data_IF_239208085002
#
_entry.id   IF_239208085002
#
_cell.length_a   1.000
_cell.length_b   1.000
_cell.length_c   1.000
_cell.angle_alpha   90.00
_cell.angle_beta   90.00
_cell.angle_gamma   90.00
#
_symmetry.space_group_name_H-M   'P 1'
#
loop_
_entity.id
_entity.type
_entity.pdbx_description
1 polymer ?
#
# COMPACT_ATOMS: atom_id res chain seq x y z
N UNK A 1 -1.09 -41.01 26.04
CA UNK A 1 -1.96 -39.91 25.85
C UNK A 1 -1.53 -39.22 24.75
N UNK A 2 -1.72 -39.87 23.35
CA UNK A 2 -1.04 -38.62 22.24
C UNK A 2 -1.30 -36.94 22.23
N UNK A 3 0.14 -36.39 22.36
CA UNK A 3 -0.42 -34.77 22.24
C UNK A 3 -1.59 -34.11 21.29
N UNK A 4 -1.88 -33.57 22.66
CA UNK A 4 -3.08 -32.39 22.01
C UNK A 4 -2.91 -31.45 20.65
N UNK A 5 -1.39 -31.50 20.28
CA UNK A 5 -1.37 -30.75 18.79
C UNK A 5 -1.89 -31.54 17.88
N UNK A 6 -1.90 -32.51 17.40
CA UNK A 6 -2.23 -33.05 16.32
C UNK A 6 -3.67 -33.11 15.80
N UNK A 7 -4.56 -32.91 17.53
CA UNK A 7 -6.03 -32.40 16.99
C UNK A 7 -5.85 -31.00 16.95
N UNK A 8 -5.20 -29.60 17.36
CA UNK A 8 -5.81 -28.51 17.63
C UNK A 8 -4.80 -27.84 16.02
N UNK A 9 -3.75 -28.25 15.73
CA UNK A 9 -2.78 -27.80 14.36
C UNK A 9 -3.81 -27.21 13.40
N UNK A 10 -4.69 -28.66 13.14
CA UNK A 10 -5.12 -28.24 11.80
C UNK A 10 -6.16 -27.12 11.68
N UNK A 11 -7.19 -27.09 13.02
CA UNK A 11 -8.16 -25.49 13.04
C UNK A 11 -7.38 -24.45 13.14
N UNK A 12 -5.88 -24.66 13.47
CA UNK A 12 -5.32 -23.13 13.75
C UNK A 12 -4.44 -22.91 12.37
N UNK A 13 -4.03 -24.03 11.58
CA UNK A 13 -3.98 -23.71 10.39
C UNK A 13 -5.18 -23.11 9.66
N UNK A 14 -6.44 -23.66 9.55
CA UNK A 14 -7.69 -22.90 8.80
C UNK A 14 -7.49 -21.45 8.98
N UNK A 15 -7.98 -21.09 10.37
CA UNK A 15 -7.43 -19.56 10.54
C UNK A 15 -6.33 -18.96 10.64
N UNK A 16 -5.39 -19.41 9.84
CA UNK A 16 -4.04 -18.63 9.39
C UNK A 16 -4.09 -18.71 8.22
N UNK A 17 -4.77 -19.21 7.52
CA UNK A 17 -5.06 -19.56 5.89
C UNK A 17 -5.78 -18.39 5.64
N UNK A 18 -6.99 -18.05 6.65
CA UNK A 18 -7.77 -17.32 6.24
C UNK A 18 -7.56 -15.72 6.34
N UNK A 19 -6.05 -15.44 7.02
CA UNK A 19 -5.31 -14.33 7.09
C UNK A 19 -4.46 -13.93 6.39
N UNK A 20 -3.65 -14.96 5.78
CA UNK A 20 -2.81 -14.87 5.33
C UNK A 20 -2.76 -15.05 3.71
N UNK A 21 -2.07 -14.17 2.94
CA UNK A 21 -1.85 -14.45 1.53
C UNK A 21 -1.63 -15.50 0.87
N UNK A 22 -2.42 -15.80 -0.45
CA UNK A 22 -2.21 -16.98 -1.24
C UNK A 22 -0.86 -17.31 -1.45
N UNK A 23 -0.43 -18.28 -1.47
CA UNK A 23 0.70 -19.51 -1.98
C UNK A 23 1.46 -20.06 -0.30
N UNK A 24 1.00 -19.34 1.16
CA UNK A 24 1.51 -20.90 1.70
C UNK A 24 1.09 -21.77 1.70
N UNK A 25 1.70 -22.67 2.24
CA UNK A 25 1.07 -24.19 2.65
C UNK A 25 1.86 -24.19 4.18
N UNK A 26 0.88 -25.24 4.47
CA UNK A 26 1.00 -25.84 6.17
C UNK A 26 1.48 -27.55 5.81
N UNK A 27 2.70 -28.05 6.78
CA UNK A 27 2.32 -29.44 6.89
C UNK A 27 2.64 -29.70 8.04
N UNK A 28 2.36 -31.24 8.32
CA UNK A 28 2.49 -31.49 9.63
C UNK A 28 3.08 -33.04 9.28
N UNK A 29 4.38 -33.42 10.01
CA UNK A 29 4.95 -34.98 9.74
C UNK A 29 5.29 -35.65 10.93
N UNK A 30 4.87 -36.21 11.07
CA UNK A 30 5.16 -37.18 12.20
C UNK A 30 6.60 -37.82 11.97
N UNK A 31 7.38 -39.08 12.56
CA UNK A 31 8.72 -39.63 12.34
C UNK A 31 8.60 -40.81 10.84
N UNK A 32 7.34 -41.05 10.06
CA UNK A 32 7.28 -41.70 9.15
C UNK A 32 6.98 -40.46 7.94
N UNK A 33 5.62 -40.08 7.86
CA UNK A 33 5.03 -39.50 6.98
C UNK A 33 4.09 -38.19 7.28
N UNK A 34 4.00 -38.09 6.14
CA UNK A 34 3.11 -36.56 6.15
C UNK A 34 1.79 -36.63 6.02
N UNK A 35 1.33 -36.10 8.07
CA UNK A 35 0.07 -36.52 8.17
C UNK A 35 -1.37 -35.61 8.14
N UNK A 36 -0.47 -33.72 7.81
CA UNK A 36 -1.47 -33.19 7.54
C UNK A 36 -0.84 -31.80 6.11
N UNK A 37 -1.63 -31.36 5.69
CA UNK A 37 -1.84 -30.67 4.60
C UNK A 37 -2.33 -29.36 4.04
N UNK A 38 -2.25 -28.45 4.03
CA UNK A 38 -3.12 -27.05 4.19
C UNK A 38 -2.71 -26.13 3.39
N UNK A 39 -3.34 -25.29 2.18
CA UNK A 39 -4.13 -25.89 1.27
C UNK A 39 -4.26 -26.99 0.62
N UNK A 40 -5.01 -28.15 0.54
CA UNK A 40 -4.87 -29.99 -0.09
C UNK A 40 -3.70 -29.88 -1.22
N UNK A 41 -4.49 -28.96 -2.44
CA UNK A 41 -3.96 -28.57 -3.40
C UNK A 41 -2.70 -28.28 -4.05
N UNK A 42 -2.12 -27.63 -2.74
CA UNK A 42 -0.97 -26.67 -3.12
C UNK A 42 0.31 -27.63 -3.25
N UNK A 43 1.56 -27.15 -3.90
CA UNK A 43 2.91 -28.40 -3.40
C UNK A 43 2.64 -29.42 -4.37
N UNK A 44 2.30 -29.68 -5.62
CA UNK A 44 1.86 -30.88 -5.70
C UNK A 44 3.11 -32.27 -5.53
N UNK A 45 4.25 -32.45 -5.75
CA UNK A 45 4.88 -33.41 -4.59
C UNK A 45 4.81 -33.95 -3.50
N UNK A 46 3.82 -32.85 -2.82
CA UNK A 46 3.58 -33.58 -1.60
C UNK A 46 2.57 -34.11 -1.28
N UNK A 47 2.25 -35.42 -0.43
CA UNK A 47 1.08 -36.30 -0.42
C UNK A 47 0.60 -36.34 1.12
N UNK A 48 -0.68 -36.36 1.76
CA UNK A 48 -1.13 -36.84 3.04
C UNK A 48 -0.68 -38.44 2.42
N UNK A 49 -0.13 -39.12 4.12
CA UNK A 49 0.03 -40.35 3.92
C UNK A 49 0.91 -40.96 3.50
N UNK A 50 1.85 -40.14 2.21
CA UNK A 50 2.94 -40.75 1.67
C UNK A 50 4.31 -40.27 3.03
N UNK A 51 5.84 -40.88 2.73
CA UNK A 51 7.06 -40.60 3.26
C UNK A 51 7.08 -39.24 3.07
N UNK A 52 7.76 -38.15 4.21
CA UNK A 52 8.42 -37.24 3.72
C UNK A 52 10.18 -37.41 3.18
N UNK A 53 10.33 -36.48 2.30
CA UNK A 53 11.71 -36.45 1.68
C UNK A 53 13.00 -36.56 2.79
N UNK A 54 13.71 -37.44 3.01
CA UNK A 54 14.56 -37.92 4.12
C UNK A 54 15.32 -36.45 4.80
N UNK A 55 15.71 -36.17 3.29
CA UNK A 55 17.17 -34.91 3.38
C UNK A 55 16.01 -33.27 2.64
N UNK A 56 14.42 -33.21 2.77
CA UNK A 56 14.03 -32.34 2.78
C UNK A 56 13.78 -31.88 4.23
N UNK A 57 12.94 -30.15 4.34
CA UNK A 57 12.84 -29.60 4.89
C UNK A 57 12.32 -30.47 6.36
N UNK A 58 11.35 -31.30 6.19
CA UNK A 58 10.90 -31.87 7.38
C UNK A 58 11.58 -32.62 8.04
N UNK A 59 12.33 -33.88 7.38
CA UNK A 59 13.23 -34.84 7.40
C UNK A 59 14.68 -34.75 8.49
N UNK A 60 14.85 -33.17 7.64
CA UNK A 60 15.75 -32.50 8.11
C UNK A 60 15.82 -32.05 9.24
N UNK A 61 14.62 -31.19 9.99
CA UNK A 61 14.02 -30.79 10.85
C UNK A 61 14.30 -31.81 12.27
N UNK A 62 13.48 -33.41 11.89
CA UNK A 62 13.40 -34.12 12.65
C UNK A 62 14.64 -35.28 12.79
N UNK A 63 15.85 -34.94 12.05
CA UNK A 63 17.24 -35.74 12.25
C UNK A 63 17.62 -34.51 12.97
N UNK A 64 17.92 -33.61 13.07
CA UNK A 64 18.76 -32.59 13.33
C UNK A 64 18.14 -32.11 14.97
N UNK A 65 16.79 -32.24 14.97
CA UNK A 65 16.11 -31.65 16.21
C UNK A 65 16.19 -29.61 15.90
N UNK A 66 16.45 -29.34 14.94
CA UNK A 66 16.49 -28.29 15.38
C UNK A 66 15.60 -27.06 13.73
N UNK A 67 15.11 -25.71 14.03
CA UNK A 67 14.88 -25.53 13.05
C UNK A 67 15.37 -24.99 11.75
N UNK A 68 14.56 -25.51 10.54
CA UNK A 68 15.57 -25.48 9.25
C UNK A 68 14.67 -24.79 8.58
N UNK A 69 15.31 -24.08 6.87
CA UNK A 69 14.62 -22.99 6.40
C UNK A 69 15.61 -23.62 4.68
N UNK A 70 14.99 -23.76 3.73
CA UNK A 70 15.23 -24.97 2.95
C UNK A 70 14.96 -23.80 1.34
N UNK A 71 15.61 -23.26 0.75
CA UNK A 71 15.04 -22.91 -1.07
C UNK A 71 15.32 -24.48 -2.05
N UNK A 72 14.13 -24.57 -2.43
CA UNK A 72 13.63 -25.94 -3.19
C UNK A 72 13.56 -25.25 -4.50
N UNK A 73 14.02 -25.80 -5.63
CA UNK A 73 13.33 -26.01 -6.96
C UNK A 73 12.27 -26.76 -8.04
N UNK A 74 11.87 -26.82 -8.62
CA UNK A 74 10.65 -27.28 -8.79
C UNK A 74 11.09 -28.62 -9.19
N UNK A 75 12.20 -29.28 -9.03
CA UNK A 75 12.26 -30.78 -9.02
C UNK A 75 12.43 -31.39 -8.13
N UNK A 76 12.08 -31.02 -6.98
CA UNK A 76 12.04 -31.58 -5.56
C UNK A 76 10.33 -32.09 -5.63
N UNK A 77 9.21 -30.41 -5.58
CA UNK A 77 8.00 -30.84 -5.44
C UNK A 77 7.01 -30.35 -6.35
N UNK A 78 7.49 -29.97 -7.40
CA UNK A 78 6.90 -29.58 -8.61
C UNK A 78 6.47 -27.98 -8.82
N UNK A 79 7.31 -27.51 -7.11
CA UNK A 79 7.46 -25.81 -8.08
C UNK A 79 7.93 -25.45 -6.82
N UNK A 80 8.89 -23.96 -7.48
CA UNK A 80 9.93 -23.50 -6.55
C UNK A 80 9.21 -22.89 -5.23
N UNK A 81 9.80 -23.87 -4.51
CA UNK A 81 8.93 -23.14 -2.75
C UNK A 81 10.16 -22.86 -1.40
N UNK A 82 10.15 -21.84 -0.99
CA UNK A 82 10.98 -21.65 0.41
C UNK A 82 10.01 -22.33 1.43
N UNK A 83 10.77 -22.95 2.51
CA UNK A 83 10.37 -23.98 3.44
C UNK A 83 10.49 -23.51 4.65
N UNK A 84 10.19 -23.51 5.71
CA UNK A 84 10.51 -23.72 6.84
C UNK A 84 9.58 -24.30 7.81
N UNK A 85 10.46 -25.31 8.33
CA UNK A 85 10.67 -26.76 9.10
C UNK A 85 11.14 -26.31 10.84
N UNK A 86 10.67 -27.00 11.12
CA UNK A 86 10.59 -27.18 13.40
C UNK A 86 10.54 -28.56 13.48
N UNK A 87 11.29 -28.68 14.64
CA UNK A 87 10.37 -29.94 15.11
C UNK A 87 9.58 -30.02 16.03
N UNK A 88 8.91 -30.91 16.26
CA UNK A 88 7.64 -30.98 17.62
C UNK A 88 7.80 -32.01 18.61
N UNK A 89 7.97 -31.18 20.02
CA UNK A 89 8.03 -32.43 20.93
C UNK A 89 7.06 -32.53 21.66
N UNK A 90 6.56 -33.37 22.23
CA UNK A 90 5.68 -33.37 23.51
C UNK A 90 5.61 -32.41 24.41
N UNK A 91 4.38 -32.23 24.36
CA UNK A 91 4.42 -30.98 25.70
C UNK A 91 4.42 -31.71 27.24
N UNK A 92 4.30 -32.77 27.08
CA UNK A 92 4.27 -33.47 28.54
C UNK A 92 6.04 -34.15 28.64
N UNK A 93 6.40 -34.72 27.74
CA UNK A 93 7.81 -35.00 27.73
C UNK A 93 8.46 -34.66 26.55
N UNK A 94 9.17 -33.02 27.26
CA UNK A 94 10.02 -32.36 25.97
C UNK A 94 10.73 -32.62 25.23
N UNK A 95 12.04 -33.94 25.82
CA UNK A 95 12.64 -34.47 24.93
C UNK A 95 12.25 -35.55 24.34
N UNK A 96 10.92 -36.00 24.22
CA UNK A 96 10.04 -36.92 23.58
C UNK A 96 9.95 -36.41 21.78
N UNK A 97 10.54 -36.18 20.92
CA UNK A 97 10.29 -36.09 19.76
C UNK A 97 8.71 -36.47 18.97
N UNK A 98 8.15 -35.77 18.41
CA UNK A 98 7.05 -36.53 18.10
C UNK A 98 6.65 -36.21 16.14
N UNK A 99 7.56 -35.41 15.66
CA UNK A 99 7.61 -35.17 14.30
C UNK A 99 7.91 -33.74 14.29
N UNK A 100 7.73 -32.74 12.54
CA UNK A 100 8.10 -31.92 12.72
C UNK A 100 6.62 -31.11 11.74
N UNK A 101 6.76 -29.46 12.06
CA UNK A 101 5.52 -29.02 11.34
C UNK A 101 6.78 -27.76 10.25
N UNK A 102 5.76 -28.04 8.74
CA UNK A 102 6.56 -26.81 8.41
C UNK A 102 5.49 -26.18 7.50
N UNK A 103 6.09 -24.39 7.05
CA UNK A 103 5.26 -23.74 6.37
C UNK A 103 6.15 -23.56 4.79
N UNK A 104 5.75 -23.55 3.86
CA UNK A 104 5.85 -23.35 3.00
C UNK A 104 5.63 -21.75 2.21
N UNK A 105 6.29 -21.43 1.72
CA UNK A 105 5.15 -19.87 0.41
C UNK A 105 5.99 -20.28 -1.03
N UNK A 106 5.22 -20.63 -1.88
CA UNK A 106 5.93 -20.66 -3.44
C UNK A 106 6.48 -19.34 -3.46
N UNK A 107 7.32 -19.61 -4.21
CA UNK A 107 8.16 -18.07 -4.52
C UNK A 107 7.65 -17.53 -6.03
N UNK A 108 6.62 -17.92 -6.47
CA UNK A 108 6.01 -17.13 -7.70
C UNK A 108 4.68 -16.42 -6.79
N UNK A 109 4.03 -16.52 -5.86
CA UNK A 109 3.55 -15.96 -4.73
C UNK A 109 4.35 -14.90 -4.22
N UNK A 110 5.75 -15.66 -3.77
CA UNK A 110 6.68 -14.43 -2.88
C UNK A 110 6.75 -13.13 -3.72
N UNK A 111 7.18 -13.37 -5.39
CA UNK A 111 7.38 -12.59 -6.14
C UNK A 111 6.35 -11.64 -6.42
N UNK A 112 5.26 -12.13 -6.87
CA UNK A 112 3.77 -10.99 -6.43
C UNK A 112 3.11 -10.32 -5.85
N UNK A 113 3.73 -11.01 -3.84
CA UNK A 113 4.09 -10.10 -3.22
C UNK A 113 4.78 -9.04 -2.78
N UNK A 114 6.05 -9.15 -3.40
CA UNK A 114 6.86 -8.51 -3.62
C UNK A 114 6.52 -7.47 -4.84
N UNK A 115 6.10 -7.54 -5.81
CA UNK A 115 5.52 -7.05 -6.78
C UNK A 115 4.59 -5.82 -6.54
N UNK A 116 3.40 -6.45 -5.74
CA UNK A 116 2.52 -5.48 -4.62
C UNK A 116 3.23 -5.08 -3.87
N UNK A 117 3.94 -5.20 -2.99
CA UNK A 117 4.68 -4.14 -2.15
C UNK A 117 5.31 -3.47 -2.84
N UNK A 118 5.90 -3.39 -3.79
CA UNK A 118 6.77 -1.99 -4.70
C UNK A 118 5.58 -1.15 -5.48
N UNK A 119 4.35 -1.71 -5.83
CA UNK A 119 3.51 -1.24 -6.57
C UNK A 119 2.90 -0.02 -5.31
N UNK A 120 2.66 -0.76 -4.33
CA UNK A 120 1.74 0.36 -3.49
C UNK A 120 2.96 1.42 -3.02
N UNK A 121 4.33 0.76 -2.76
CA UNK A 121 5.28 1.95 -2.22
C UNK A 121 5.11 3.04 -3.31
N UNK A 122 5.00 2.68 -4.90
CA UNK A 122 5.37 3.59 -5.83
C UNK A 122 4.35 4.70 -5.85
N UNK A 123 2.78 4.20 -5.83
CA UNK A 123 1.98 4.47 -5.92
C UNK A 123 1.25 5.49 -4.54
N UNK A 124 2.23 5.46 -3.46
CA UNK A 124 1.83 6.41 -1.86
C UNK A 124 3.20 7.19 -2.19
N UNK A 125 4.25 7.30 -2.85
CA UNK A 125 5.45 8.04 -3.16
C UNK A 125 4.41 9.42 -4.30
N UNK A 126 3.81 8.72 -5.39
CA UNK A 126 3.50 9.69 -6.14
C UNK A 126 2.16 10.17 -5.81
N UNK A 127 1.36 9.79 -5.10
CA UNK A 127 0.34 10.59 -4.24
C UNK A 127 0.71 11.45 -3.22
N UNK A 128 1.72 11.46 -2.32
CA UNK A 128 2.81 12.27 -1.84
C UNK A 128 3.32 13.35 -2.36
N UNK A 129 3.83 13.12 -3.21
CA UNK A 129 3.49 14.13 -4.59
C UNK A 129 2.75 15.35 -5.09
N UNK A 130 1.67 14.10 -5.67
CA UNK A 130 0.46 15.04 -6.13
C UNK A 130 -0.19 15.83 -5.29
N UNK A 131 -0.12 15.24 -3.73
CA UNK A 131 -0.29 16.39 -2.45
C UNK A 131 0.10 17.29 -2.15
N UNK A 132 1.39 17.35 -2.27
CA UNK A 132 2.60 18.34 -2.58
C UNK A 132 1.84 19.30 -3.34
N UNK A 133 2.17 19.26 -4.83
CA UNK A 133 1.52 19.88 -5.47
C UNK A 133 0.33 20.56 -5.64
N UNK A 134 -0.26 19.95 -5.54
CA UNK A 134 -2.06 21.03 -5.02
C UNK A 134 -1.81 21.92 -3.84
N UNK A 135 -1.15 21.21 -2.39
CA UNK A 135 -1.11 22.70 -1.59
C UNK A 135 -0.30 23.60 -2.08
N UNK A 136 0.67 22.99 -2.76
CA UNK A 136 1.64 24.37 -3.65
C UNK A 136 0.49 25.53 -4.51
N UNK A 137 -0.35 24.88 -5.25
CA UNK A 137 -1.29 25.70 -6.10
C UNK A 137 -2.22 26.26 -5.14
N UNK A 138 -2.52 25.40 -3.99
CA UNK A 138 -3.79 26.18 -3.09
C UNK A 138 -3.12 27.47 -2.64
N UNK A 139 -2.21 27.73 -2.17
CA UNK A 139 -1.01 28.22 -1.72
C UNK A 139 -1.03 29.66 -2.59
N UNK A 140 -0.91 29.23 -3.74
CA UNK A 140 -0.80 30.50 -5.44
C UNK A 140 -1.89 30.69 -5.32
N UNK A 141 -3.19 30.57 -5.35
CA UNK A 141 -4.66 30.56 -5.56
C UNK A 141 -5.37 31.74 -4.16
N UNK A 142 -4.24 31.27 -2.59
CA UNK A 142 -4.53 32.06 -2.02
C UNK A 142 -3.95 33.71 -1.73
N UNK A 143 -2.55 33.89 -2.94
CA UNK A 143 -2.48 34.89 -3.17
C UNK A 143 -2.57 35.73 -3.73
N UNK A 144 -3.14 34.82 -5.00
CA UNK A 144 -3.73 35.37 -6.07
C UNK A 144 -5.39 36.08 -5.11
N UNK A 145 -6.14 35.69 -4.56
CA UNK A 145 -7.39 36.06 -3.75
C UNK A 145 -6.91 37.30 -3.20
N UNK A 146 -5.89 37.16 -2.58
CA UNK A 146 -5.98 38.58 -1.25
C UNK A 146 -5.41 39.35 -2.51
N UNK A 147 -4.61 39.51 -3.57
CA UNK A 147 -4.49 40.40 -4.69
C UNK A 147 -5.55 41.08 -5.08
N UNK A 148 -6.50 40.43 -5.64
CA UNK A 148 -7.76 40.35 -6.08
C UNK A 148 -8.14 41.77 -5.25
N UNK A 149 -8.59 41.27 -3.59
CA UNK A 149 -8.97 41.64 -3.02
C UNK A 149 -8.54 43.68 -2.46
N UNK A 150 -7.38 43.04 -2.80
CA UNK A 150 -6.58 44.80 -2.50
C UNK A 150 -6.78 45.65 -4.06
N UNK A 151 -6.95 44.95 -5.24
CA UNK A 151 -7.53 46.14 -6.40
C UNK A 151 -8.79 46.03 -6.19
N UNK A 152 -9.38 45.22 -5.55
CA UNK A 152 -11.35 45.71 -5.03
C UNK A 152 -11.15 46.90 -4.04
N UNK A 153 -10.74 46.61 -3.51
CA UNK A 153 -10.40 48.21 -2.32
C UNK A 153 -9.92 49.15 -2.80
N UNK A 154 -8.66 49.40 -3.64
CA UNK A 154 -8.49 50.70 -4.39
C UNK A 154 -9.58 50.99 -5.68
N UNK A 155 -10.43 50.15 -6.00
CA UNK A 155 -11.11 50.93 -7.32
C UNK A 155 -12.59 51.66 -6.58
N UNK A 156 -12.59 50.80 -4.75
CA UNK A 156 -13.39 51.50 -3.84
C UNK A 156 -13.52 52.61 -3.63
N UNK A 157 -11.80 52.86 -2.98
CA UNK A 157 -11.23 54.44 -2.72
C UNK A 157 -11.20 54.93 -4.05
N UNK A 158 -11.11 55.02 -5.23
CA UNK A 158 -11.00 55.80 -6.43
C UNK A 158 -12.64 56.32 -7.11
N UNK A 159 -13.44 55.13 -6.68
CA UNK A 159 -15.26 55.21 -6.70
C UNK A 159 -15.57 56.49 -6.01
N UNK A 160 -15.25 56.32 -4.79
CA UNK A 160 -15.39 57.18 -3.83
C UNK A 160 -14.93 58.71 -3.88
N UNK A 161 -13.47 58.88 -4.18
CA UNK A 161 -13.22 60.01 -4.71
C UNK A 161 -13.85 60.80 -5.53
N UNK A 162 -14.33 59.96 -6.34
CA UNK A 162 -14.95 60.70 -7.92
C UNK A 162 -16.35 60.93 -7.56
N UNK A 163 -16.64 60.35 -6.50
CA UNK A 163 -18.15 60.76 -5.69
C UNK A 163 -17.74 61.63 -4.96
N UNK A 164 -16.90 62.11 -3.81
CA UNK A 164 -16.82 62.78 -3.21
C UNK A 164 -16.26 64.52 -4.26
N UNK A 165 -15.66 64.27 -5.10
CA UNK A 165 -15.14 65.49 -5.94
C UNK A 165 -16.06 66.11 -6.65
N UNK A 166 -17.47 65.56 -6.80
CA UNK A 166 -18.79 66.42 -7.42
C UNK A 166 -18.53 67.19 -8.94
N UNK A 167 -17.56 67.25 -9.40
CA UNK A 167 -16.90 67.28 -9.90
C UNK A 167 -16.25 66.34 -11.27
N UNK A 168 -16.73 67.19 -13.04
CA UNK A 168 -15.77 65.54 -14.12
C UNK A 168 -14.28 66.93 -14.32
N UNK A 169 -13.30 66.86 -13.67
CA UNK A 169 -12.18 67.30 -13.43
C UNK A 169 -11.03 66.47 -14.52
N UNK A 170 -9.72 67.14 -14.49
CA UNK A 170 -8.92 66.41 -14.36
C UNK A 170 -8.32 65.07 -13.36
N UNK A 171 -8.77 65.41 -12.43
CA UNK A 171 -8.56 64.37 -11.54
C UNK A 171 -9.63 63.43 -11.29
N UNK A 172 -10.59 63.43 -11.48
CA UNK A 172 -11.72 62.00 -12.19
C UNK A 172 -11.40 60.90 -13.09
N UNK A 173 -10.78 61.84 -14.34
CA UNK A 173 -9.90 61.06 -15.63
C UNK A 173 -8.84 60.20 -15.14
N UNK A 174 -7.96 60.79 -14.42
CA UNK A 174 -6.71 59.98 -13.85
C UNK A 174 -7.25 58.79 -13.08
N UNK A 175 -8.67 58.83 -11.72
CA UNK A 175 -9.17 58.07 -11.21
C UNK A 175 -9.66 57.33 -11.57
N UNK A 176 -10.31 57.32 -12.96
CA UNK A 176 -10.86 56.74 -14.02
C UNK A 176 -9.83 55.38 -14.55
N UNK A 177 -8.97 56.04 -15.05
CA UNK A 177 -7.86 55.43 -15.97
C UNK A 177 -7.03 54.40 -14.77
N UNK A 178 -7.10 54.90 -13.53
CA UNK A 178 -6.96 53.70 -12.53
C UNK A 178 -7.28 52.78 -12.02
N UNK A 179 -9.06 52.76 -11.82
CA UNK A 179 -10.31 52.28 -11.83
C UNK A 179 -10.21 50.84 -13.26
N UNK A 180 -9.54 51.40 -14.38
CA UNK A 180 -9.81 50.70 -15.55
C UNK A 180 -8.34 50.00 -15.50
N UNK A 181 -7.50 50.09 -14.81
CA UNK A 181 -6.05 49.24 -15.05
C UNK A 181 -5.94 48.72 -13.81
N UNK A 182 -6.79 48.80 -12.18
CA UNK A 182 -7.46 47.67 -11.33
C UNK A 182 -7.92 46.69 -12.07
N UNK A 183 -9.29 47.07 -12.67
CA UNK A 183 -10.00 45.97 -13.47
C UNK A 183 -9.35 44.81 -14.44
N UNK A 184 -8.53 45.68 -15.02
CA UNK A 184 -7.87 44.93 -16.31
C UNK A 184 -6.81 43.50 -15.28
N UNK A 185 -6.30 44.08 -14.21
CA UNK A 185 -5.30 43.44 -13.55
C UNK A 185 -6.31 42.36 -12.47
N UNK A 186 -7.62 42.40 -11.92
CA UNK A 186 -8.55 41.89 -11.18
C UNK A 186 -9.02 40.85 -12.75
N UNK A 187 -9.41 40.74 -13.95
CA UNK A 187 -9.60 39.93 -14.71
C UNK A 187 -8.43 39.05 -15.08
N UNK A 188 -7.24 39.41 -15.25
CA UNK A 188 -5.74 38.81 -15.26
C UNK A 188 -5.95 37.76 -14.11
N UNK A 189 -5.82 38.17 -12.96
CA UNK A 189 -6.15 37.35 -11.87
C UNK A 189 -6.93 36.30 -11.84
N UNK A 190 -8.26 36.71 -11.99
CA UNK A 190 -9.31 36.03 -11.91
C UNK A 190 -9.30 35.19 -13.09
N UNK A 191 -8.38 35.03 -14.03
CA UNK A 191 -8.46 34.30 -15.35
C UNK A 191 -7.46 32.88 -15.19
N UNK A 192 -6.58 33.48 -13.99
CA UNK A 192 -5.15 32.66 -13.47
C UNK A 192 -5.72 31.76 -12.42
N UNK A 193 -7.16 32.50 -11.76
CA UNK A 193 -7.54 31.31 -10.61
C UNK A 193 -8.21 30.04 -10.81
N UNK A 194 -9.19 30.54 -12.35
CA UNK A 194 -9.96 29.75 -13.12
C UNK A 194 -9.03 28.48 -13.38
N UNK A 195 -7.57 29.01 -14.28
CA UNK A 195 -6.76 28.04 -14.88
C UNK A 195 -6.44 26.65 -13.66
N UNK A 196 -5.87 27.19 -12.38
CA UNK A 196 -5.25 26.57 -11.48
C UNK A 196 -6.75 26.09 -10.90
N UNK A 197 -7.87 26.25 -10.89
CA UNK A 197 -8.72 25.40 -10.29
C UNK A 197 -9.13 24.22 -11.38
N UNK A 198 -8.98 24.45 -12.66
CA UNK A 198 -9.29 23.61 -13.56
C UNK A 198 -8.22 22.56 -13.32
N UNK A 199 -6.92 23.15 -13.17
CA UNK A 199 -5.28 21.96 -12.65
C UNK A 199 -5.98 21.12 -11.50
N UNK A 200 -6.20 21.60 -10.62
CA UNK A 200 -6.44 21.15 -9.42
C UNK A 200 -7.28 20.09 -9.21
N UNK A 201 -8.88 20.34 -10.12
CA UNK A 201 -9.90 19.34 -10.50
C UNK A 201 -9.16 18.10 -11.62
N UNK A 202 -8.15 18.44 -12.28
CA UNK A 202 -7.78 17.59 -13.03
C UNK A 202 -7.16 16.72 -12.32
N UNK A 203 -6.08 17.45 -11.39
CA UNK A 203 -4.81 16.27 -10.33
C UNK A 203 -6.02 15.43 -9.44
N UNK A 204 -7.30 15.85 -8.91
CA UNK A 204 -8.07 15.33 -8.12
C UNK A 204 -8.94 14.21 -8.88
N UNK A 205 -8.83 14.09 -9.73
CA UNK A 205 -9.80 13.48 -10.63
C UNK A 205 -8.50 12.18 -11.55
N UNK A 206 -6.89 12.43 -11.43
CA UNK A 206 -6.26 11.60 -11.76
C UNK A 206 -5.66 10.70 -10.56
N UNK A 207 -5.60 11.27 -9.54
CA UNK A 207 -5.86 10.41 -7.81
C UNK A 207 -7.09 9.37 -7.55
N UNK A 208 -8.11 9.90 -7.94
CA UNK A 208 -9.59 9.07 -7.84
C UNK A 208 -9.34 7.84 -8.73
N UNK A 209 -8.50 8.17 -9.68
CA UNK A 209 -8.95 7.29 -11.00
C UNK A 209 -7.84 5.74 -10.42
N UNK A 210 -6.75 6.63 -9.23
CA UNK A 210 -5.77 5.25 -9.09
C UNK A 210 -5.89 4.86 -7.42
N UNK A 211 -7.26 4.85 -7.04
CA UNK A 211 -7.23 4.10 -5.87
C UNK A 211 -8.40 3.30 -6.34
#
# INVERSE_FOLDING_TARGET
MGSKFWEYYPLVVEGMLQALPPGFTFYLSNLEKVVFKAPADSVPGVKVGEPYIPYGPSGTAIRTEQTVTMELDISYYGEPIKVWAAPIFDDEQPDLLLGAFAISLSRDSAFALRNLANTYQVGTAEMGLALKRLAMESQEVKISNVALYQHIQNIQQSLQQIVDSGCWGEENVTALDAIRTDLEMIRAEAQLIVERSDQQASLMQVLSNRV
#
